data_IF_612249843135
#
_entry.id   IF_612249843135
#
_cell.length_a   1.000
_cell.length_b   1.000
_cell.length_c   1.000
_cell.angle_alpha   90.00
_cell.angle_beta   90.00
_cell.angle_gamma   90.00
#
_symmetry.space_group_name_H-M   'P 1'
#
loop_
_entity.id
_entity.type
_entity.pdbx_description
1 polymer ?
#
# COMPACT_ATOMS: atom_id res chain seq x y z
N UNK A 1 5.20 -28.04 85.16
CA UNK A 1 4.39 -29.35 84.51
C UNK A 1 5.04 -29.86 84.01
N UNK A 2 5.37 -31.56 83.78
CA UNK A 2 4.63 -32.55 83.92
C UNK A 2 3.38 -32.81 82.65
N UNK A 3 3.83 -33.27 82.42
CA UNK A 3 4.56 -35.02 81.77
C UNK A 3 3.38 -35.64 80.91
N UNK A 4 4.07 -36.60 79.88
CA UNK A 4 3.42 -37.99 78.98
C UNK A 4 2.37 -37.45 78.36
N UNK A 5 2.18 -38.15 77.24
CA UNK A 5 2.57 -39.52 76.48
C UNK A 5 1.18 -40.30 76.50
N UNK A 6 1.20 -40.67 74.86
CA UNK A 6 0.39 -41.99 74.46
C UNK A 6 0.05 -42.10 73.27
N UNK A 7 0.46 -42.47 71.94
CA UNK A 7 1.33 -43.67 71.74
C UNK A 7 0.37 -45.39 71.51
N UNK A 8 0.01 -45.72 70.48
CA UNK A 8 0.25 -46.78 69.72
C UNK A 8 -0.34 -46.39 68.18
N UNK A 9 0.78 -47.07 67.36
CA UNK A 9 1.54 -48.45 66.75
C UNK A 9 1.37 -49.38 66.85
N UNK A 10 1.48 -49.67 65.53
CA UNK A 10 1.24 -51.25 64.30
C UNK A 10 1.36 -51.36 63.07
N UNK A 11 2.04 -51.93 62.52
CA UNK A 11 3.04 -52.69 62.31
C UNK A 11 3.34 -52.87 60.93
N UNK A 12 4.64 -52.19 60.60
CA UNK A 12 5.55 -53.31 60.15
C UNK A 12 5.29 -53.42 58.59
N UNK A 13 6.12 -53.47 57.67
CA UNK A 13 7.54 -53.67 57.01
C UNK A 13 7.68 -52.96 55.56
N UNK A 14 8.84 -52.85 55.16
CA UNK A 14 10.48 -53.36 55.75
C UNK A 14 11.34 -52.22 54.92
N UNK A 15 12.12 -52.63 54.51
CA UNK A 15 13.57 -51.54 54.14
C UNK A 15 14.10 -52.39 52.88
N UNK A 16 14.61 -51.56 51.63
CA UNK A 16 15.71 -50.66 51.40
C UNK A 16 16.18 -50.47 50.43
N UNK A 17 17.95 -49.34 49.72
CA UNK A 17 18.17 -49.27 48.77
C UNK A 17 18.21 -47.55 48.41
N UNK A 18 19.22 -47.34 48.37
CA UNK A 18 19.61 -45.67 48.10
C UNK A 18 19.50 -45.26 46.28
N UNK A 19 18.80 -44.14 46.13
CA UNK A 19 19.38 -43.32 44.85
C UNK A 19 21.11 -43.76 45.17
N UNK A 20 21.69 -43.40 43.60
CA UNK A 20 21.12 -42.60 42.79
C UNK A 20 21.16 -43.74 40.90
N UNK A 21 19.96 -42.36 40.14
CA UNK A 21 20.20 -42.87 38.88
C UNK A 21 19.90 -41.70 37.60
N UNK A 22 20.64 -41.57 37.30
CA UNK A 22 20.63 -40.51 36.08
C UNK A 22 19.50 -41.03 34.89
N UNK A 23 18.61 -40.37 34.12
CA UNK A 23 18.17 -40.46 33.14
C UNK A 23 18.64 -39.60 31.89
N UNK A 24 19.17 -39.80 31.56
CA UNK A 24 19.84 -39.96 30.01
C UNK A 24 18.88 -40.67 29.35
N UNK A 25 17.76 -40.42 28.32
CA UNK A 25 16.67 -41.14 27.14
C UNK A 25 15.79 -40.07 27.24
N UNK A 26 15.55 -39.45 25.69
CA UNK A 26 16.23 -40.23 24.66
C UNK A 26 15.21 -40.17 23.74
N UNK A 27 14.59 -39.11 23.19
CA UNK A 27 13.76 -38.88 22.19
C UNK A 27 14.66 -38.10 21.02
N UNK A 28 15.31 -39.02 20.27
CA UNK A 28 15.65 -38.50 19.03
C UNK A 28 14.69 -38.53 18.06
N UNK A 29 14.05 -37.21 17.56
CA UNK A 29 12.99 -37.00 16.62
C UNK A 29 14.10 -37.49 15.35
N UNK A 30 14.17 -38.93 15.17
CA UNK A 30 14.16 -39.72 13.75
C UNK A 30 13.65 -38.54 12.67
N UNK A 31 14.28 -38.47 11.78
CA UNK A 31 14.10 -37.80 10.69
C UNK A 31 13.35 -38.74 10.00
N UNK A 32 12.39 -38.57 8.66
CA UNK A 32 12.11 -39.59 8.50
C UNK A 32 12.68 -40.08 7.04
N UNK A 33 12.92 -41.17 6.81
CA UNK A 33 14.42 -42.04 5.50
C UNK A 33 13.58 -41.28 4.47
N UNK A 34 14.66 -40.60 4.00
CA UNK A 34 14.33 -39.57 3.27
C UNK A 34 14.66 -40.74 1.61
N UNK A 35 13.39 -41.39 0.73
CA UNK A 35 13.82 -42.00 0.25
C UNK A 35 14.29 -41.45 -1.16
N UNK A 36 15.62 -41.61 -1.49
CA UNK A 36 16.15 -40.90 -2.17
C UNK A 36 15.83 -41.99 -3.37
N UNK A 37 14.91 -41.67 -4.65
CA UNK A 37 14.96 -42.41 -6.10
C UNK A 37 16.05 -42.33 -6.89
N UNK A 38 17.14 -41.61 -6.95
CA UNK A 38 17.54 -40.94 -7.79
C UNK A 38 19.29 -40.75 -7.17
N UNK A 39 19.87 -41.82 -6.75
CA UNK A 39 21.35 -41.99 -6.03
C UNK A 39 21.97 -41.22 -6.53
N UNK A 40 22.83 -40.36 -6.54
CA UNK A 40 24.21 -39.95 -7.27
C UNK A 40 23.45 -38.48 -8.30
N UNK A 41 21.99 -38.24 -8.19
CA UNK A 41 21.58 -37.38 -9.14
C UNK A 41 21.49 -35.84 -8.19
N UNK A 42 21.95 -35.11 -7.94
CA UNK A 42 21.55 -33.60 -7.85
C UNK A 42 20.12 -32.75 -8.09
N UNK A 43 19.70 -33.72 -8.03
CA UNK A 43 18.48 -32.83 -8.82
C UNK A 43 17.43 -31.89 -7.74
N UNK A 44 17.30 -30.39 -8.01
CA UNK A 44 16.97 -29.61 -6.36
C UNK A 44 15.50 -30.52 -6.38
N UNK A 45 14.29 -30.81 -7.01
CA UNK A 45 13.42 -30.68 -6.14
C UNK A 45 13.51 -32.57 -5.39
N UNK A 46 14.44 -33.17 -5.45
CA UNK A 46 14.29 -34.90 -5.08
C UNK A 46 15.70 -34.56 -4.03
N UNK A 47 16.33 -33.51 -3.73
CA UNK A 47 17.37 -33.65 -3.01
C UNK A 47 17.13 -33.77 -0.93
N UNK A 48 17.31 -34.94 -0.43
CA UNK A 48 17.04 -34.87 0.76
C UNK A 48 17.42 -33.42 1.61
N UNK A 49 16.53 -32.56 2.17
CA UNK A 49 16.59 -31.45 2.97
C UNK A 49 17.18 -31.93 4.29
N UNK A 50 18.62 -31.76 4.84
CA UNK A 50 18.75 -32.45 6.18
C UNK A 50 18.31 -31.23 6.43
N UNK A 51 17.71 -31.02 7.24
CA UNK A 51 16.90 -29.70 8.25
C UNK A 51 18.12 -30.16 9.10
N UNK A 52 17.92 -28.85 9.84
CA UNK A 52 18.12 -28.19 11.09
C UNK A 52 16.57 -28.43 11.80
N UNK A 53 16.75 -28.35 13.32
CA UNK A 53 15.71 -28.61 14.18
C UNK A 53 14.61 -27.35 13.72
N UNK A 54 13.68 -27.51 13.05
CA UNK A 54 12.51 -26.83 12.92
C UNK A 54 11.27 -26.62 13.88
N UNK A 55 11.25 -24.82 14.46
CA UNK A 55 9.92 -24.88 15.12
C UNK A 55 9.09 -24.68 14.44
N UNK A 56 8.16 -25.62 13.78
CA UNK A 56 6.90 -25.12 13.46
C UNK A 56 5.72 -24.42 13.96
N UNK A 57 6.09 -22.98 14.73
CA UNK A 57 5.15 -22.46 15.02
C UNK A 57 4.05 -21.84 13.92
N UNK A 58 3.06 -22.45 14.04
CA UNK A 58 1.68 -22.25 12.91
C UNK A 58 1.26 -21.09 13.66
N UNK A 59 1.57 -19.75 13.23
CA UNK A 59 0.73 -18.99 13.75
C UNK A 59 0.62 -17.98 11.81
N UNK A 60 -0.70 -18.09 11.86
CA UNK A 60 -1.05 -17.54 9.77
C UNK A 60 0.15 -17.92 9.01
N UNK A 61 0.29 -19.40 8.47
CA UNK A 61 0.83 -19.60 7.46
C UNK A 61 2.22 -19.35 7.41
N UNK A 62 3.11 -19.33 8.46
CA UNK A 62 4.39 -19.14 8.74
C UNK A 62 4.82 -20.55 9.46
N UNK A 63 6.39 -20.60 8.87
CA UNK A 63 7.47 -21.30 9.51
C UNK A 63 8.62 -20.92 9.73
N UNK A 64 9.26 -21.32 10.97
CA UNK A 64 10.97 -20.72 11.34
C UNK A 64 11.60 -21.67 11.84
N UNK A 65 13.29 -21.48 11.56
CA UNK A 65 14.44 -22.57 12.39
C UNK A 65 14.17 -22.77 13.86
N UNK A 66 14.55 -23.53 14.86
CA UNK A 66 14.35 -23.95 16.16
C UNK A 66 15.21 -22.07 16.70
N UNK A 67 16.12 -21.80 16.09
CA UNK A 67 17.29 -20.91 16.23
C UNK A 67 16.74 -19.39 15.86
N UNK A 68 15.57 -19.37 15.17
CA UNK A 68 15.20 -18.25 14.50
C UNK A 68 15.90 -17.64 13.37
N UNK A 69 16.53 -18.42 13.04
CA UNK A 69 17.65 -17.74 11.80
C UNK A 69 16.72 -17.29 10.58
N UNK A 70 15.94 -18.46 10.19
CA UNK A 70 15.44 -18.72 9.25
C UNK A 70 13.90 -18.10 9.16
N UNK A 71 12.87 -17.71 8.63
CA UNK A 71 12.06 -17.54 8.95
C UNK A 71 10.93 -17.00 7.02
N UNK A 72 9.99 -18.21 7.10
CA UNK A 72 9.29 -18.34 5.71
C UNK A 72 7.94 -17.83 5.93
N UNK A 73 7.17 -17.41 5.43
CA UNK A 73 5.42 -17.11 5.68
C UNK A 73 4.75 -17.20 3.94
N UNK A 74 3.77 -17.23 3.76
CA UNK A 74 2.88 -17.51 2.77
C UNK A 74 1.80 -16.00 3.08
N UNK A 75 1.49 -15.31 2.96
CA UNK A 75 0.39 -14.00 2.85
C UNK A 75 -0.25 -14.19 1.69
N UNK A 76 -1.76 -13.24 1.83
CA UNK A 76 -2.59 -13.16 0.68
C UNK A 76 -3.89 -12.31 0.98
N UNK A 77 -3.97 -11.69 0.17
CA UNK A 77 -5.41 -10.86 0.79
C UNK A 77 -6.53 -11.18 -0.38
N UNK A 78 -8.14 -11.02 -0.51
CA UNK A 78 -8.94 -10.52 -1.80
C UNK A 78 -9.57 -9.65 -1.11
N UNK A 79 -9.73 -8.78 -1.97
CA UNK A 79 -10.77 -7.09 -1.63
C UNK A 79 -11.57 -7.28 -3.06
N UNK A 80 -13.04 -7.32 -2.80
CA UNK A 80 -14.04 -7.63 -3.27
C UNK A 80 -15.03 -6.17 -3.18
N UNK A 81 -14.85 -5.08 -4.27
CA UNK A 81 -15.72 -4.09 -4.47
C UNK A 81 -16.84 -3.53 -5.31
N UNK A 82 -18.22 -3.39 -4.07
CA UNK A 82 -19.18 -2.83 -4.95
C UNK A 82 -19.38 -1.71 -5.09
N UNK A 83 -19.93 -0.72 -6.44
CA UNK A 83 -20.00 0.51 -6.13
C UNK A 83 -21.20 1.07 -6.85
N UNK A 84 -21.90 2.07 -6.48
CA UNK A 84 -22.83 2.76 -7.42
C UNK A 84 -23.43 4.35 -7.65
N UNK A 85 -23.36 5.07 -8.20
CA UNK A 85 -23.67 6.39 -8.67
C UNK A 85 -24.80 6.86 -8.74
N UNK A 86 -25.21 7.75 -7.79
CA UNK A 86 -26.88 8.01 -7.90
C UNK A 86 -27.03 9.24 -9.53
N UNK A 87 -26.05 10.03 -10.18
CA UNK A 87 -26.27 10.66 -11.06
C UNK A 87 -25.08 10.25 -12.34
N UNK A 88 -24.97 9.54 -13.06
CA UNK A 88 -23.78 8.75 -13.77
C UNK A 88 -23.80 9.82 -15.32
N UNK A 89 -24.57 10.85 -15.55
CA UNK A 89 -25.00 11.34 -16.59
C UNK A 89 -24.44 12.70 -16.23
N UNK A 90 -23.69 13.11 -17.66
CA UNK A 90 -23.36 14.35 -17.70
C UNK A 90 -22.02 14.86 -16.51
N UNK A 91 -21.16 14.01 -16.55
CA UNK A 91 -19.79 13.58 -15.69
C UNK A 91 -18.81 14.52 -16.27
N UNK A 92 -18.14 15.07 -15.38
CA UNK A 92 -16.90 15.96 -15.85
C UNK A 92 -15.65 14.90 -16.21
N UNK A 93 -15.97 13.84 -16.63
CA UNK A 93 -14.91 12.63 -16.73
C UNK A 93 -14.11 12.44 -18.44
N UNK A 94 -15.51 13.00 -19.02
CA UNK A 94 -15.49 13.44 -20.83
C UNK A 94 -14.79 14.21 -21.03
N UNK A 95 -13.89 14.49 -21.97
CA UNK A 95 -13.57 14.92 -22.81
C UNK A 95 -14.35 16.41 -23.90
N UNK A 96 -15.05 15.67 -23.97
CA UNK A 96 -16.61 16.35 -24.79
C UNK A 96 -17.40 17.27 -24.18
N UNK A 97 -18.59 18.05 -24.10
CA UNK A 97 -19.40 18.39 -22.77
C UNK A 97 -20.05 17.26 -23.61
N UNK A 98 -21.22 16.53 -22.30
CA UNK A 98 -22.51 15.70 -22.18
C UNK A 98 -22.30 14.45 -23.10
N UNK A 99 -21.42 13.96 -23.66
CA UNK A 99 -21.47 12.97 -24.28
C UNK A 99 -21.03 11.48 -23.37
N UNK A 100 -20.36 11.72 -22.14
CA UNK A 100 -20.12 10.68 -21.21
C UNK A 100 -21.16 10.53 -20.36
N UNK A 101 -21.69 9.53 -20.69
CA UNK A 101 -22.55 8.20 -19.25
C UNK A 101 -21.37 7.36 -18.60
N UNK A 102 -21.62 7.69 -17.23
CA UNK A 102 -20.60 6.71 -16.75
C UNK A 102 -21.44 5.47 -16.01
N UNK A 103 -20.34 4.42 -15.86
CA UNK A 103 -21.61 2.97 -15.37
C UNK A 103 -21.93 3.25 -13.69
N UNK A 104 -23.45 3.49 -14.18
CA UNK A 104 -24.50 3.57 -12.96
C UNK A 104 -24.15 2.82 -11.61
N UNK A 105 -23.34 1.48 -11.45
CA UNK A 105 -22.52 0.61 -10.55
C UNK A 105 -22.36 -0.43 -11.39
N UNK A 106 -21.01 -0.94 -10.36
CA UNK A 106 -19.99 -2.50 -10.68
C UNK A 106 -19.79 -2.86 -9.69
N UNK A 107 -18.74 -4.00 -9.97
CA UNK A 107 -18.50 -5.40 -9.25
C UNK A 107 -16.76 -5.34 -9.79
N UNK A 108 -15.90 -5.16 -8.82
CA UNK A 108 -14.54 -6.02 -9.17
C UNK A 108 -13.92 -6.69 -7.85
N UNK A 109 -13.01 -7.06 -8.53
CA UNK A 109 -11.81 -7.86 -7.82
C UNK A 109 -10.82 -6.95 -7.21
N UNK A 110 -10.79 -6.13 -6.52
CA UNK A 110 -10.22 -5.36 -6.53
C UNK A 110 -8.90 -4.91 -6.40
N UNK A 111 -8.59 -6.04 -5.42
CA UNK A 111 -7.16 -6.85 -5.01
C UNK A 111 -7.28 -8.50 -4.98
N UNK A 112 -6.68 -9.11 -5.23
CA UNK A 112 -6.53 -10.18 -5.23
C UNK A 112 -4.43 -10.67 -4.92
N UNK A 113 -4.16 -10.93 -4.52
CA UNK A 113 -2.63 -11.12 -4.27
C UNK A 113 -2.53 -12.52 -3.10
N UNK A 114 -1.51 -13.19 -3.60
CA UNK A 114 -1.05 -13.81 -2.91
C UNK A 114 1.06 -13.16 -2.87
N UNK A 115 1.52 -13.63 -1.60
CA UNK A 115 3.07 -13.47 -1.51
C UNK A 115 3.42 -14.52 -0.91
N UNK A 116 5.06 -14.69 -0.93
CA UNK A 116 5.78 -14.98 -0.09
C UNK A 116 6.80 -14.25 0.57
N UNK A 117 7.47 -14.35 1.68
CA UNK A 117 8.20 -13.61 2.51
C UNK A 117 9.23 -14.44 3.30
N UNK A 118 10.22 -14.17 3.43
CA UNK A 118 11.17 -14.85 4.34
C UNK A 118 11.95 -13.46 5.09
N UNK A 119 13.19 -14.23 5.80
CA UNK A 119 14.50 -13.70 6.85
C UNK A 119 15.02 -15.20 6.27
N UNK A 120 16.78 -14.77 6.08
CA UNK A 120 17.13 -15.42 5.86
C UNK A 120 18.62 -15.11 6.76
N UNK A 121 19.31 -15.93 7.79
CA UNK A 121 20.40 -16.11 8.65
C UNK A 121 20.16 -14.22 9.29
N UNK A 122 19.11 -14.43 10.06
CA UNK A 122 18.78 -12.70 10.74
C UNK A 122 19.01 -11.79 10.31
N UNK A 123 19.55 -11.78 8.52
CA UNK A 123 20.05 -10.35 8.36
C UNK A 123 19.37 -10.15 7.37
N UNK A 124 18.94 -11.17 6.10
CA UNK A 124 18.46 -10.98 4.71
C UNK A 124 16.90 -10.96 4.95
N UNK A 125 16.36 -9.93 4.80
CA UNK A 125 14.81 -10.08 4.72
C UNK A 125 14.55 -9.91 2.59
N UNK A 126 13.07 -10.81 2.25
CA UNK A 126 12.84 -10.90 1.00
C UNK A 126 11.53 -10.99 0.97
N UNK A 127 10.46 -10.38 -0.21
CA UNK A 127 9.75 -10.43 -0.32
C UNK A 127 9.50 -10.94 -1.89
N UNK A 128 8.53 -11.56 -2.44
CA UNK A 128 7.34 -11.72 -3.61
C UNK A 128 6.36 -11.66 -3.27
N UNK A 129 5.69 -10.44 -3.80
CA UNK A 129 4.00 -10.33 -3.77
C UNK A 129 3.58 -10.11 -5.29
N UNK A 130 2.14 -10.96 -5.39
CA UNK A 130 1.66 -10.96 -6.80
C UNK A 130 0.69 -10.47 -6.85
N UNK A 131 0.11 -9.83 -7.84
CA UNK A 131 -1.41 -9.36 -7.84
C UNK A 131 -1.98 -9.47 -9.28
N UNK A 132 -3.02 -10.23 -8.95
CA UNK A 132 -3.91 -11.28 -9.85
C UNK A 132 -5.14 -10.74 -10.35
N UNK A 133 -5.34 -9.48 -10.31
CA UNK A 133 -6.44 -8.85 -10.46
C UNK A 133 -5.82 -8.37 -11.85
N UNK A 134 -6.91 -8.16 -12.99
CA UNK A 134 -7.01 -7.91 -14.28
C UNK A 134 -6.64 -9.12 -14.99
N UNK A 135 -7.55 -10.53 -15.45
CA UNK A 135 -7.56 -11.60 -16.27
C UNK A 135 -7.52 -10.93 -17.82
N UNK A 136 -6.71 -11.10 -18.19
CA UNK A 136 -6.79 -10.56 -19.74
C UNK A 136 -8.04 -10.48 -20.55
N UNK A 137 -8.59 -9.25 -20.80
CA UNK A 137 -9.41 -9.05 -22.06
C UNK A 137 -9.28 -9.52 -23.16
N UNK A 138 -9.46 -10.27 -23.79
CA UNK A 138 -9.27 -10.86 -24.97
C UNK A 138 -9.94 -9.41 -26.58
N UNK A 139 -9.15 -8.65 -26.48
CA UNK A 139 -9.52 -7.80 -27.41
C UNK A 139 -8.18 -7.64 -28.41
N UNK A 140 -7.69 -8.12 -29.57
CA UNK A 140 -6.29 -7.98 -30.25
C UNK A 140 -6.61 -6.99 -30.98
N UNK A 141 -6.49 -5.96 -30.42
CA UNK A 141 -6.12 -5.13 -31.27
C UNK A 141 -4.67 -4.76 -31.31
N UNK A 142 -3.80 -4.56 -32.22
CA UNK A 142 -2.19 -4.58 -32.60
C UNK A 142 -1.81 -3.38 -31.86
N UNK A 143 -1.06 -3.51 -30.36
CA UNK A 143 -0.31 -2.30 -30.52
C UNK A 143 -0.58 -2.38 -28.64
N UNK A 144 -1.25 -2.64 -27.74
CA UNK A 144 -1.90 -2.17 -26.53
C UNK A 144 -1.45 -3.21 -25.61
N UNK A 145 -0.93 -2.65 -24.63
CA UNK A 145 -0.43 -3.78 -23.44
C UNK A 145 -1.54 -4.51 -22.76
N UNK A 146 -1.02 -6.26 -22.79
CA UNK A 146 -1.49 -7.18 -21.99
C UNK A 146 -1.42 -7.09 -20.72
N UNK A 147 -2.71 -6.31 -20.53
CA UNK A 147 -2.66 -6.37 -18.28
C UNK A 147 -2.29 -7.49 -17.94
N UNK A 148 -1.23 -8.40 -18.10
CA UNK A 148 -0.94 -9.77 -17.18
C UNK A 148 -0.71 -9.58 -15.55
N UNK A 149 -0.58 -10.27 -15.27
CA UNK A 149 0.43 -10.45 -13.64
C UNK A 149 1.14 -9.56 -13.36
N UNK A 150 0.84 -9.28 -12.33
CA UNK A 150 1.44 -7.61 -12.48
C UNK A 150 2.12 -8.16 -10.53
N UNK A 151 3.48 -7.77 -10.81
CA UNK A 151 4.26 -7.45 -9.38
C UNK A 151 3.55 -6.50 -8.29
N UNK A 152 3.73 -7.01 -7.09
CA UNK A 152 3.26 -6.35 -6.08
C UNK A 152 4.10 -5.94 -5.03
N UNK A 153 5.22 -6.66 -5.10
CA UNK A 153 6.62 -6.21 -4.32
C UNK A 153 8.14 -7.65 -4.82
N UNK A 154 8.53 -6.95 -5.16
CA UNK A 154 9.80 -8.32 -5.48
C UNK A 154 10.86 -7.84 -5.00
N UNK A 155 11.57 -8.34 -4.04
CA UNK A 155 13.26 -7.25 -3.48
C UNK A 155 13.77 -8.44 -2.10
N UNK A 156 14.61 -7.96 -2.40
CA UNK A 156 15.97 -8.48 -0.76
C UNK A 156 16.17 -7.45 -0.47
N UNK A 157 16.69 -7.55 1.11
CA UNK A 157 16.95 -6.04 2.09
C UNK A 157 17.93 -6.94 2.59
N UNK A 158 19.12 -6.27 3.26
CA UNK A 158 20.02 -6.81 4.50
C UNK A 158 19.31 -5.83 5.63
N UNK A 159 19.40 -6.01 6.64
CA UNK A 159 18.94 -5.76 7.67
C UNK A 159 20.26 -5.49 8.59
N UNK A 160 20.42 -4.16 8.82
CA UNK A 160 21.41 -3.14 9.65
C UNK A 160 20.57 -3.42 11.15
N UNK A 161 21.54 -3.29 12.37
CA UNK A 161 21.09 -2.87 13.51
C UNK A 161 19.96 -2.12 13.42
N UNK A 162 20.09 -0.24 12.86
CA UNK A 162 19.37 0.25 13.35
C UNK A 162 18.92 0.96 11.83
N UNK A 163 18.84 -0.19 10.54
CA UNK A 163 18.51 0.81 9.48
C UNK A 163 18.34 -0.57 8.48
N UNK A 164 17.66 -0.58 6.98
CA UNK A 164 17.25 -1.65 6.34
C UNK A 164 17.54 -1.17 4.00
N UNK A 165 18.38 -1.63 4.51
CA UNK A 165 18.79 -1.66 2.52
C UNK A 165 18.67 -2.67 1.70
N UNK A 166 17.15 -2.14 0.69
CA UNK A 166 16.42 -2.80 0.01
C UNK A 166 17.03 -2.85 -1.85
N UNK A 167 16.69 -3.60 -2.43
CA UNK A 167 17.30 -3.82 -3.67
C UNK A 167 15.84 -4.61 -4.50
N UNK A 168 15.49 -3.81 -5.52
CA UNK A 168 14.53 -4.73 -6.24
C UNK A 168 13.28 -3.91 -6.53
N UNK A 169 12.42 -4.58 -7.05
CA UNK A 169 11.14 -4.13 -7.38
C UNK A 169 9.81 -3.11 -5.90
N UNK A 170 9.41 -2.15 -5.59
CA UNK A 170 8.85 -2.04 -4.04
C UNK A 170 8.44 -0.28 -4.42
N UNK A 171 7.59 -0.17 -3.47
CA UNK A 171 7.16 1.09 -3.39
C UNK A 171 8.72 1.79 -2.99
N UNK A 172 8.26 3.82 -3.85
CA UNK A 172 9.23 4.50 -3.13
C UNK A 172 8.64 5.72 -2.02
N UNK A 173 9.87 5.54 -1.27
CA UNK A 173 9.43 6.50 0.24
C UNK A 173 8.76 7.60 -0.37
N UNK A 174 7.66 7.50 0.06
CA UNK A 174 6.40 8.90 -0.20
C UNK A 174 5.19 8.97 1.07
N UNK A 175 4.75 9.85 1.53
CA UNK A 175 3.58 10.04 2.04
C UNK A 175 3.10 8.96 2.98
N UNK A 176 2.39 9.80 4.12
CA UNK A 176 1.94 8.70 5.03
C UNK A 176 0.28 7.60 5.01
N UNK A 177 -0.25 8.66 4.29
CA UNK A 177 -1.21 7.35 3.01
C UNK A 177 -0.67 6.63 2.18
N UNK A 178 0.05 7.09 1.62
CA UNK A 178 0.99 6.64 0.20
C UNK A 178 1.64 4.95 1.30
N UNK A 179 2.24 5.59 1.95
CA UNK A 179 3.26 4.72 2.40
C UNK A 179 2.35 3.71 3.07
N UNK A 180 1.21 3.39 3.78
CA UNK A 180 0.32 2.69 4.33
C UNK A 180 -0.35 1.71 4.05
N UNK A 181 -0.22 0.32 3.98
CA UNK A 181 -0.33 -1.18 3.41
C UNK A 181 -1.85 -0.64 2.67
N UNK A 182 -2.16 -1.03 1.92
CA UNK A 182 -3.88 -0.53 1.31
C UNK A 182 -4.80 -1.60 2.03
N UNK A 183 -4.12 -2.50 2.99
CA UNK A 183 -4.91 -3.15 3.86
C UNK A 183 -5.48 -2.68 5.14
N UNK A 184 -4.62 -1.57 5.57
CA UNK A 184 -4.64 -0.74 6.51
C UNK A 184 -5.10 0.77 6.20
N UNK A 185 -5.06 1.37 4.98
CA UNK A 185 -5.95 2.49 4.87
C UNK A 185 -7.26 2.21 5.43
N UNK A 186 -7.95 3.68 6.18
CA UNK A 186 -8.95 3.55 6.40
C UNK A 186 -10.25 3.35 5.63
N UNK A 187 -10.33 3.85 4.66
CA UNK A 187 -11.26 3.89 3.20
C UNK A 187 -10.87 2.77 2.50
N UNK A 188 -12.06 2.62 1.10
CA UNK A 188 -12.05 2.29 0.26
C UNK A 188 -11.02 2.40 -0.76
N UNK A 189 -10.65 3.47 -0.70
CA UNK A 189 -9.48 4.35 -1.77
C UNK A 189 -8.76 5.13 -1.23
N UNK A 190 -8.04 5.73 -1.46
CA UNK A 190 -7.20 6.73 -0.99
C UNK A 190 -7.59 8.14 -0.76
N UNK A 191 -6.86 9.57 -0.30
CA UNK A 191 -7.64 10.69 -0.44
C UNK A 191 -7.39 10.89 -2.23
N UNK A 192 -8.49 11.93 -2.53
CA UNK A 192 -7.77 12.23 -4.19
C UNK A 192 -6.55 12.70 -4.30
N UNK A 193 -5.88 13.48 -3.90
CA UNK A 193 -4.32 14.09 -4.07
C UNK A 193 -3.52 12.66 -4.19
N UNK A 194 -3.46 12.30 -3.03
CA UNK A 194 -2.65 10.56 -2.65
C UNK A 194 -2.95 9.95 -3.68
N UNK A 195 -4.23 9.68 -4.41
CA UNK A 195 -4.23 8.99 -5.63
C UNK A 195 -3.68 9.14 -6.49
N UNK A 196 -3.86 11.00 -7.02
CA UNK A 196 -3.03 11.30 -8.31
C UNK A 196 -2.08 11.45 -8.27
N UNK A 197 -1.30 12.07 -6.94
CA UNK A 197 -0.24 12.64 -7.50
C UNK A 197 1.04 11.54 -6.81
N UNK A 198 0.85 10.96 -5.68
CA UNK A 198 2.24 10.22 -5.21
C UNK A 198 3.01 9.41 -6.13
N UNK A 199 4.07 8.91 -5.81
CA UNK A 199 4.72 8.03 -6.87
C UNK A 199 4.49 6.43 -6.14
N UNK A 200 4.39 5.46 -7.14
CA UNK A 200 3.93 4.10 -7.07
C UNK A 200 5.33 3.28 -6.44
N UNK A 201 5.11 2.03 -7.31
CA UNK A 201 6.33 1.09 -7.24
C UNK A 201 7.15 1.02 -8.56
N UNK A 202 8.64 1.11 -8.62
CA UNK A 202 9.68 1.18 -9.19
C UNK A 202 10.62 -0.01 -8.84
N UNK A 203 11.34 -0.59 -10.39
CA UNK A 203 12.85 -1.25 -9.80
C UNK A 203 13.59 -0.18 -8.79
N UNK A 204 14.20 -0.35 -7.97
CA UNK A 204 15.80 0.99 -7.46
C UNK A 204 16.21 -0.16 -6.30
N UNK A 205 17.02 1.36 -5.20
CA UNK A 205 17.52 0.59 -4.16
C UNK A 205 17.16 1.57 -3.23
N UNK A 206 17.11 1.67 -1.85
CA UNK A 206 16.49 2.30 -0.81
C UNK A 206 17.02 2.29 0.44
N UNK A 207 17.37 2.91 1.24
CA UNK A 207 17.98 3.23 2.63
C UNK A 207 17.06 3.53 3.03
N UNK A 208 16.43 2.91 4.43
CA UNK A 208 15.74 3.04 5.29
C UNK A 208 15.86 2.93 6.79
N UNK A 209 16.03 3.68 7.49
CA UNK A 209 15.87 3.69 9.37
C UNK A 209 15.19 2.85 9.94
N UNK A 210 15.60 1.73 11.01
CA UNK A 210 14.72 1.02 11.53
C UNK A 210 14.79 1.40 13.01
N UNK A 211 14.08 2.80 13.56
CA UNK A 211 14.26 3.11 14.96
C UNK A 211 13.20 3.76 15.58
N UNK A 212 12.68 3.14 16.16
CA UNK A 212 11.34 3.26 17.56
C UNK A 212 10.89 5.37 17.47
N UNK A 213 11.61 5.60 17.09
CA UNK A 213 11.49 7.43 17.45
C UNK A 213 10.99 8.30 15.90
N UNK A 214 12.12 7.56 15.18
CA UNK A 214 11.84 8.41 13.81
C UNK A 214 12.11 7.48 12.65
N UNK A 215 11.35 8.35 11.49
CA UNK A 215 11.40 7.06 10.16
C UNK A 215 12.33 8.09 9.12
N UNK A 216 13.51 7.81 8.47
CA UNK A 216 14.05 8.42 7.31
C UNK A 216 14.18 7.38 6.31
N UNK A 217 14.36 7.71 4.96
CA UNK A 217 14.31 6.61 3.65
C UNK A 217 14.88 7.70 2.89
N UNK A 218 15.71 7.10 1.93
CA UNK A 218 16.04 8.01 0.82
C UNK A 218 16.60 7.12 -0.52
N UNK A 219 15.91 6.60 -1.04
CA UNK A 219 16.21 5.79 -2.61
C UNK A 219 16.31 6.26 -4.02
N UNK A 220 17.21 5.24 -5.19
CA UNK A 220 17.36 5.60 -6.62
C UNK A 220 16.59 4.66 -6.93
N UNK A 221 15.47 4.95 -7.94
CA UNK A 221 14.68 4.09 -8.92
C UNK A 221 14.59 4.51 -10.06
N UNK A 222 14.90 3.68 -11.20
CA UNK A 222 14.32 3.55 -12.51
C UNK A 222 12.75 3.76 -12.63
N UNK A 223 12.74 2.92 -14.24
CA UNK A 223 11.13 3.27 -14.28
C UNK A 223 10.97 2.45 -15.55
N UNK A 224 9.40 1.26 -14.99
CA UNK A 224 8.66 0.10 -15.35
C UNK A 224 9.72 -0.67 -15.34
N UNK A 225 9.27 -1.44 -15.75
CA UNK A 225 9.89 -3.19 -15.65
C UNK A 225 9.85 -3.89 -16.82
N UNK A 226 9.29 -3.20 -18.30
CA UNK A 226 8.95 -4.11 -19.32
C UNK A 226 10.32 -3.35 -20.45
N UNK A 227 10.16 -4.32 -21.11
CA UNK A 227 11.31 -3.93 -21.97
C UNK A 227 11.20 -3.67 -23.68
N UNK A 228 11.44 -2.21 -23.38
CA UNK A 228 11.33 -1.28 -25.07
C UNK A 228 12.49 -1.17 -25.79
N UNK A 229 12.88 -1.45 -26.88
CA UNK A 229 14.08 -1.57 -27.43
C UNK A 229 14.89 -0.12 -27.67
N UNK A 230 14.24 1.15 -27.94
CA UNK A 230 14.46 2.33 -28.46
C UNK A 230 14.28 3.32 -27.45
N UNK A 231 13.64 2.82 -26.22
CA UNK A 231 13.54 3.67 -25.06
C UNK A 231 14.77 3.77 -24.27
N UNK A 232 14.43 5.57 -23.92
CA UNK A 232 16.05 6.01 -22.61
C UNK A 232 15.20 5.36 -21.58
N UNK A 233 15.19 5.04 -20.60
CA UNK A 233 15.10 4.99 -19.29
C UNK A 233 15.28 6.13 -18.17
N UNK A 234 14.08 6.27 -17.60
CA UNK A 234 14.34 7.48 -16.82
C UNK A 234 14.39 7.18 -15.31
N UNK A 235 14.51 8.19 -14.80
CA UNK A 235 14.72 7.57 -13.11
C UNK A 235 14.02 8.69 -11.89
N UNK A 236 14.35 8.10 -10.74
CA UNK A 236 13.42 9.00 -10.03
C UNK A 236 14.87 9.45 -8.48
N UNK A 237 14.67 9.98 -7.85
CA UNK A 237 14.89 10.20 -6.46
C UNK A 237 14.03 10.63 -5.33
N UNK A 238 14.04 9.43 -4.93
CA UNK A 238 12.80 9.98 -3.64
C UNK A 238 13.33 9.78 -1.77
N UNK A 239 12.74 10.48 -1.24
CA UNK A 239 13.12 10.82 0.25
C UNK A 239 11.87 10.85 1.03
N UNK A 240 12.15 10.69 2.35
CA UNK A 240 10.50 11.02 3.05
C UNK A 240 11.19 10.86 4.34
N UNK A 241 10.99 11.69 5.44
CA UNK A 241 11.39 11.46 6.67
C UNK A 241 10.31 12.03 7.71
N UNK A 242 9.92 11.64 8.87
CA UNK A 242 8.99 11.46 9.72
C UNK A 242 8.91 11.31 11.03
N UNK A 243 8.40 12.25 11.93
CA UNK A 243 9.11 11.47 13.47
C UNK A 243 7.84 11.47 14.10
N UNK A 244 7.68 10.90 15.60
CA UNK A 244 6.29 10.94 16.69
C UNK A 244 7.20 12.56 17.39
N UNK A 245 6.38 13.82 17.59
CA UNK A 245 7.25 14.83 18.62
C UNK A 245 6.71 14.44 19.97
N UNK A 246 5.40 13.56 19.54
CA UNK A 246 5.02 13.48 20.91
C UNK A 246 4.20 11.83 21.20
N UNK A 247 4.81 10.95 22.22
CA UNK A 247 3.74 9.67 22.47
C UNK A 247 3.83 9.76 23.72
N UNK A 248 2.56 8.86 24.23
CA UNK A 248 2.77 8.95 25.85
C UNK A 248 1.46 7.25 25.78
N UNK A 249 2.57 6.39 26.14
CA UNK A 249 2.39 4.67 25.89
C UNK A 249 1.16 4.39 26.62
N UNK A 250 1.48 4.64 27.89
CA UNK A 250 0.37 4.77 29.38
C UNK A 250 -0.93 5.62 29.20
N UNK A 251 -1.21 6.37 27.89
CA UNK A 251 -2.53 6.97 27.33
C UNK A 251 -3.17 7.16 26.02
N UNK A 252 -2.41 5.54 25.14
CA UNK A 252 -2.42 5.57 23.89
C UNK A 252 -2.31 6.58 23.39
N UNK A 253 -1.68 7.92 23.07
CA UNK A 253 -1.24 9.12 22.60
C UNK A 253 -0.21 8.96 21.70
N UNK A 254 -0.26 9.21 20.54
CA UNK A 254 0.94 9.07 19.50
C UNK A 254 0.77 10.29 18.45
N UNK A 255 1.68 10.86 17.74
CA UNK A 255 1.49 11.87 16.71
C UNK A 255 2.52 11.58 15.43
N UNK A 256 2.31 12.11 14.42
CA UNK A 256 3.54 12.08 13.45
C UNK A 256 3.39 13.47 12.64
N UNK A 257 4.93 13.81 11.98
CA UNK A 257 5.11 15.21 11.40
C UNK A 257 6.19 14.54 10.52
N UNK A 258 5.86 14.86 8.93
CA UNK A 258 6.51 14.26 8.11
C UNK A 258 6.58 14.88 7.05
N UNK A 259 7.72 14.76 6.47
CA UNK A 259 7.46 15.41 4.69
C UNK A 259 8.37 14.60 3.80
N UNK A 260 7.37 14.43 2.37
CA UNK A 260 8.47 13.69 1.33
C UNK A 260 8.24 14.34 0.25
N UNK A 261 10.00 14.21 -0.67
CA UNK A 261 10.01 14.65 -1.76
C UNK A 261 10.48 13.68 -3.10
N UNK A 262 10.06 13.45 -4.20
CA UNK A 262 10.12 12.50 -5.24
C UNK A 262 10.77 13.25 -6.43
N UNK A 263 12.07 13.30 -7.01
CA UNK A 263 12.36 14.14 -8.21
C UNK A 263 12.11 12.54 -9.27
N UNK A 264 11.53 13.29 -10.35
CA UNK A 264 11.34 12.19 -11.39
C UNK A 264 11.82 12.45 -12.85
N UNK A 265 12.83 12.21 -13.63
CA UNK A 265 13.17 12.33 -15.01
C UNK A 265 12.42 11.49 -16.06
N UNK A 266 11.81 11.58 -16.61
CA UNK A 266 10.46 10.92 -17.43
C UNK A 266 11.77 9.72 -18.65
N UNK A 267 11.44 8.74 -18.83
CA UNK A 267 11.59 7.84 -20.21
C UNK A 267 11.50 8.44 -21.60
N UNK A 268 12.26 8.33 -22.48
CA UNK A 268 12.24 8.87 -23.67
C UNK A 268 12.36 8.08 -24.75
N UNK A 269 12.23 7.94 -26.11
CA UNK A 269 12.82 7.70 -27.12
C UNK A 269 13.77 8.75 -28.27
N UNK A 270 14.16 8.24 -29.10
CA UNK A 270 15.52 9.55 -29.66
C UNK A 270 14.44 9.39 -31.15
N UNK A 271 14.02 10.04 -31.49
CA UNK A 271 13.55 10.76 -32.99
C UNK A 271 13.54 11.46 -33.90
N UNK A 272 15.16 11.05 -34.38
CA UNK A 272 15.60 12.23 -35.36
C UNK A 272 14.91 12.50 -36.91
N UNK A 273 14.72 10.92 -36.65
CA UNK A 273 13.95 10.76 -38.79
C UNK A 273 12.19 12.05 -38.57
N UNK A 274 12.25 12.33 -37.44
CA UNK A 274 10.26 13.41 -37.15
C UNK A 274 10.96 14.32 -36.94
N UNK A 275 12.21 15.29 -37.00
CA UNK A 275 13.28 16.16 -36.29
C UNK A 275 12.70 16.94 -34.84
N UNK A 276 12.53 15.57 -33.75
CA UNK A 276 12.29 15.84 -32.59
C UNK A 276 14.27 15.05 -32.07
N UNK A 277 14.65 15.56 -31.18
CA UNK A 277 15.62 15.10 -30.36
C UNK A 277 15.42 13.80 -29.36
N UNK A 278 13.97 14.29 -28.96
CA UNK A 278 13.57 13.11 -27.76
C UNK A 278 11.81 13.36 -28.14
N UNK A 279 11.44 12.25 -27.88
CA UNK A 279 9.72 12.04 -27.20
C UNK A 279 9.53 11.74 -25.62
N UNK A 280 8.99 11.74 -24.56
CA UNK A 280 9.24 11.34 -23.65
C UNK A 280 7.48 10.80 -23.26
N UNK A 281 7.61 9.28 -22.62
CA UNK A 281 6.21 8.93 -22.55
C UNK A 281 5.40 9.58 -21.92
N UNK A 282 4.25 9.20 -21.77
CA UNK A 282 2.90 10.21 -21.01
C UNK A 282 3.11 9.87 -19.53
N UNK A 283 2.79 10.78 -18.74
CA UNK A 283 3.12 11.20 -17.36
C UNK A 283 1.19 10.84 -16.83
N UNK A 284 1.08 9.88 -16.32
CA UNK A 284 -0.45 9.16 -15.39
C UNK A 284 -0.37 9.85 -13.86
N UNK A 285 -1.38 10.92 -13.84
CA UNK A 285 -1.45 11.33 -12.85
C UNK A 285 -2.77 11.58 -12.61
N UNK A 286 -3.75 10.52 -11.91
CA UNK A 286 -5.05 10.79 -11.98
C UNK A 286 -5.83 9.87 -10.45
N UNK A 287 -7.14 10.60 -10.46
CA UNK A 287 -8.12 10.12 -9.52
C UNK A 287 -9.48 9.63 -9.66
N UNK A 288 -10.07 8.85 -8.69
CA UNK A 288 -11.62 8.77 -9.72
C UNK A 288 -12.63 9.30 -8.06
N UNK A 289 -13.29 8.14 -8.18
CA UNK A 289 -14.68 8.82 -7.01
C UNK A 289 -14.67 8.22 -5.80
N UNK A 290 -13.58 7.90 -5.70
CA UNK A 290 -13.17 7.47 -4.47
C UNK A 290 -13.53 5.82 -4.53
N UNK A 291 -13.74 5.20 -5.55
CA UNK A 291 -13.74 3.53 -6.07
C UNK A 291 -13.42 3.47 -7.05
N UNK A 292 -13.28 2.20 -7.70
CA UNK A 292 -12.83 1.27 -8.32
C UNK A 292 -13.38 0.61 -9.70
N UNK A 293 -14.66 0.11 -8.54
CA UNK A 293 -15.61 -0.69 -9.34
C UNK A 293 -16.65 0.02 -10.62
N UNK A 294 -16.66 1.42 -10.28
CA UNK A 294 -17.00 2.12 -11.91
C UNK A 294 -15.25 3.35 -11.97
N UNK A 295 -14.73 2.97 -13.31
CA UNK A 295 -14.23 3.76 -13.70
C UNK A 295 -14.61 5.19 -14.24
N UNK A 296 -14.36 6.27 -13.54
CA UNK A 296 -14.61 7.71 -13.53
C UNK A 296 -13.95 8.39 -13.05
N UNK A 297 -12.95 9.22 -13.62
CA UNK A 297 -12.21 10.04 -13.38
C UNK A 297 -12.37 11.65 -13.00
N UNK A 298 -11.98 11.76 -12.13
CA UNK A 298 -12.26 13.61 -11.38
C UNK A 298 -11.27 14.26 -11.91
N UNK A 299 -9.83 14.11 -11.66
CA UNK A 299 -8.36 14.11 -11.80
C UNK A 299 -7.87 13.23 -13.05
N UNK A 300 -6.77 14.40 -13.76
CA UNK A 300 -6.08 13.23 -14.54
C UNK A 300 -7.11 12.51 -15.76
N UNK A 301 -7.89 13.05 -16.28
CA UNK A 301 -8.65 13.12 -17.54
C UNK A 301 -8.00 11.76 -18.72
N UNK A 302 -7.05 12.93 -19.11
CA UNK A 302 -5.84 13.09 -19.82
C UNK A 302 -4.66 12.55 -19.41
N UNK A 303 -3.49 11.84 -20.01
CA UNK A 303 -2.23 11.65 -19.25
C UNK A 303 -1.14 13.06 -19.63
N UNK A 304 -0.04 13.52 -19.10
CA UNK A 304 0.86 14.54 -19.89
C UNK A 304 1.67 13.97 -20.85
N UNK A 305 1.67 14.98 -21.82
CA UNK A 305 2.86 14.28 -23.12
C UNK A 305 4.69 15.11 -22.68
N UNK A 306 5.38 14.50 -23.41
CA UNK A 306 6.74 15.54 -23.39
C UNK A 306 7.19 15.98 -21.90
N UNK A 307 6.35 15.49 -20.66
CA UNK A 307 6.99 15.96 -19.53
C UNK A 307 8.61 15.38 -19.52
N UNK A 308 9.40 16.46 -19.64
CA UNK A 308 10.84 16.12 -19.20
C UNK A 308 11.17 15.85 -17.78
N UNK A 309 10.67 16.34 -16.47
CA UNK A 309 10.52 16.09 -15.46
C UNK A 309 9.61 16.16 -14.60
N UNK A 310 9.48 15.76 -13.42
CA UNK A 310 8.67 16.27 -12.55
C UNK A 310 8.82 16.08 -10.71
N UNK A 311 8.55 16.94 -10.40
CA UNK A 311 8.48 17.01 -8.38
C UNK A 311 7.37 16.69 -8.00
N UNK A 312 7.12 15.83 -7.02
CA UNK A 312 5.99 15.94 -5.96
C UNK A 312 6.82 16.60 -4.46
N UNK A 313 5.84 16.99 -3.97
CA UNK A 313 6.23 17.08 -2.36
C UNK A 313 5.37 17.06 -1.57
N UNK A 314 5.17 16.19 -0.33
CA UNK A 314 4.05 16.55 0.44
C UNK A 314 4.58 16.45 1.96
N UNK A 315 3.72 17.36 2.61
CA UNK A 315 3.73 17.47 4.06
C UNK A 315 2.67 16.81 4.70
N UNK A 316 2.83 16.18 5.90
CA UNK A 316 2.04 14.70 6.44
C UNK A 316 1.84 15.19 7.79
N UNK A 317 0.89 15.20 8.36
CA UNK A 317 0.56 15.23 9.95
C UNK A 317 -0.81 14.26 10.62
N UNK A 318 -0.35 13.52 11.42
CA UNK A 318 -1.24 13.23 11.93
C UNK A 318 -1.44 13.16 14.05
N UNK A 319 -1.82 12.78 14.75
CA UNK A 319 -2.54 12.90 15.70
C UNK A 319 -3.44 11.66 16.42
N UNK A 320 -3.21 10.91 17.29
CA UNK A 320 -4.35 9.62 18.15
C UNK A 320 -4.06 10.09 19.67
N UNK A 321 -5.20 9.16 20.34
CA UNK A 321 -5.67 9.29 21.20
C UNK A 321 -6.50 8.51 21.40
N UNK A 322 -6.08 6.97 22.07
CA UNK A 322 -7.25 6.06 22.57
C UNK A 322 -7.89 5.75 20.70
N UNK A 323 -9.13 5.78 21.20
CA UNK A 323 -10.14 4.50 19.75
C UNK A 323 -9.98 6.09 18.69
N UNK A 324 -9.90 7.79 19.32
CA UNK A 324 -10.23 8.40 17.65
C UNK A 324 -8.52 8.81 17.23
N UNK A 325 -8.60 9.17 16.30
CA UNK A 325 -7.68 9.29 15.42
C UNK A 325 -7.58 10.72 14.20
N UNK A 326 -6.75 11.53 13.82
CA UNK A 326 -7.00 12.41 13.04
C UNK A 326 -5.43 12.74 12.28
N UNK A 327 -5.97 12.76 10.64
CA UNK A 327 -4.27 12.54 9.51
C UNK A 327 -4.87 13.38 8.59
N UNK A 328 -3.78 14.38 7.95
CA UNK A 328 -4.01 14.78 6.52
C UNK A 328 -2.83 15.55 6.00
N UNK A 329 -2.76 15.16 4.58
CA UNK A 329 -1.32 16.09 3.72
C UNK A 329 -1.92 16.85 2.86
N UNK A 330 -0.55 17.47 2.86
CA UNK A 330 -0.72 18.71 1.54
C UNK A 330 0.13 17.85 0.69
N UNK A 331 -0.13 18.20 -0.62
CA UNK A 331 0.83 17.67 -1.78
C UNK A 331 0.76 18.95 -2.98
N UNK A 332 2.24 19.04 -3.57
CA UNK A 332 2.36 19.84 -4.50
C UNK A 332 3.02 19.08 -5.83
N UNK A 333 2.70 19.32 -6.82
CA UNK A 333 3.30 18.67 -7.52
C UNK A 333 3.82 19.89 -9.03
N UNK A 334 5.05 19.95 -9.50
CA UNK A 334 5.51 20.67 -10.40
C UNK A 334 5.79 19.84 -11.60
N UNK A 335 5.54 20.11 -12.82
CA UNK A 335 5.57 19.21 -14.39
C UNK A 335 6.10 20.22 -15.13
N UNK A 336 7.24 19.77 -15.42
CA UNK A 336 8.25 20.31 -16.86
C UNK A 336 8.12 19.87 -17.79
N UNK A 337 7.63 20.27 -19.14
CA UNK A 337 7.62 19.98 -20.26
C UNK A 337 8.58 20.39 -21.16
N UNK A 338 9.03 20.25 -22.64
CA UNK A 338 10.01 20.25 -23.36
C UNK A 338 9.47 20.76 -24.36
N UNK A 339 10.19 22.32 -24.53
CA UNK A 339 10.14 23.30 -25.06
C UNK A 339 10.05 23.18 -27.08
N UNK A 340 10.40 21.95 -27.10
CA UNK A 340 10.79 21.30 -28.14
C UNK A 340 9.59 20.40 -29.31
N UNK A 341 8.32 19.97 -28.11
CA UNK A 341 7.29 19.43 -28.05
C UNK A 341 6.52 19.91 -29.34
N UNK A 342 5.61 18.66 -29.75
CA UNK A 342 5.55 19.25 -31.46
C UNK A 342 3.90 19.84 -31.11
N UNK A 343 3.01 21.07 -31.62
CA UNK A 343 2.13 21.60 -31.50
C UNK A 343 2.30 22.92 -30.32
N UNK A 344 3.49 22.92 -29.15
CA UNK A 344 3.74 23.57 -28.40
C UNK A 344 4.41 24.97 -29.26
N UNK A 345 3.38 26.18 -29.01
CA UNK A 345 3.53 27.16 -29.31
C UNK A 345 4.55 28.04 -28.07
N UNK A 346 4.40 27.84 -27.07
CA UNK A 346 5.42 28.47 -25.62
C UNK A 346 4.26 29.06 -25.17
N UNK A 347 3.03 29.65 -25.70
CA UNK A 347 2.74 30.54 -24.79
C UNK A 347 2.62 30.32 -23.50
N UNK A 348 2.27 31.44 -21.96
CA UNK A 348 2.23 31.12 -21.31
C UNK A 348 0.60 30.71 -20.49
N UNK A 349 -0.02 31.28 -21.25
CA UNK A 349 -1.65 31.70 -20.85
C UNK A 349 -2.06 30.07 -21.37
N UNK A 350 -1.51 29.68 -22.37
CA UNK A 350 -2.39 28.36 -23.14
C UNK A 350 -1.99 27.23 -23.51
N UNK A 351 -0.46 27.27 -23.74
CA UNK A 351 0.44 25.90 -23.19
C UNK A 351 1.53 25.96 -22.91
N UNK A 352 1.45 26.09 -21.54
CA UNK A 352 2.68 26.41 -20.50
C UNK A 352 3.92 25.20 -20.45
N UNK A 353 4.85 25.86 -20.24
CA UNK A 353 5.98 25.00 -20.15
C UNK A 353 5.51 24.36 -18.73
N UNK A 354 5.57 24.69 -17.57
CA UNK A 354 5.36 24.86 -16.34
C UNK A 354 4.35 24.61 -15.78
N UNK A 355 3.59 23.37 -14.98
CA UNK A 355 2.53 22.98 -14.30
C UNK A 355 2.67 22.97 -12.94
N UNK A 356 1.71 23.07 -12.45
CA UNK A 356 1.71 23.04 -10.88
C UNK A 356 -0.16 22.28 -10.18
N UNK A 357 0.06 21.30 -9.99
CA UNK A 357 -0.74 20.65 -9.68
C UNK A 357 -1.00 20.59 -7.61
N UNK A 358 -2.18 20.62 -6.88
CA UNK A 358 -1.82 20.48 -5.99
C UNK A 358 -2.99 20.03 -4.91
N UNK A 359 -3.20 19.34 -3.69
CA UNK A 359 -4.16 19.08 -2.91
C UNK A 359 -3.72 18.48 -1.62
N UNK A 360 -4.72 18.56 -1.10
CA UNK A 360 -5.02 17.78 0.65
C UNK A 360 -6.16 17.48 1.16
N UNK A 361 -5.87 16.27 2.22
CA UNK A 361 -7.04 15.71 2.85
C UNK A 361 -7.28 16.13 4.40
N UNK A 362 -8.26 15.82 4.91
CA UNK A 362 -8.12 15.82 6.33
C UNK A 362 -9.07 14.64 6.70
N UNK A 363 -8.50 13.68 7.25
CA UNK A 363 -9.44 12.44 8.13
C UNK A 363 -9.55 12.29 9.42
N UNK A 364 -10.62 11.69 9.83
CA UNK A 364 -10.94 11.14 11.22
C UNK A 364 -11.18 9.97 11.16
N UNK A 365 -10.49 9.44 12.00
CA UNK A 365 -11.59 7.88 12.29
C UNK A 365 -11.78 8.15 14.41
N UNK A 366 -12.89 7.05 14.44
CA UNK A 366 -13.42 6.69 15.69
C UNK A 366 -13.64 5.36 15.95
N UNK A 367 -13.13 4.62 16.99
CA UNK A 367 -13.59 3.41 17.19
C UNK A 367 -14.70 3.15 18.39
N UNK A 368 -16.27 3.20 17.84
CA UNK A 368 -17.01 2.97 18.88
C UNK A 368 -16.94 1.71 20.10
N UNK A 369 -16.11 1.10 19.56
CA UNK A 369 -15.77 -0.50 20.37
C UNK A 369 -14.73 -0.26 20.93
N UNK A 370 -13.43 0.80 21.16
CA UNK A 370 -12.31 1.31 21.96
C UNK A 370 -11.12 0.32 21.31
N UNK A 371 -10.93 -0.01 20.10
CA UNK A 371 -9.79 -0.53 19.03
C UNK A 371 -9.29 0.80 19.34
N UNK A 372 -7.89 0.86 18.43
CA UNK A 372 -7.04 1.88 17.86
C UNK A 372 -6.72 1.63 16.53
N UNK A 373 -6.42 2.67 15.93
CA UNK A 373 -5.03 2.63 14.84
C UNK A 373 -3.39 2.32 15.86
N UNK A 374 -3.09 1.23 14.79
CA UNK A 374 -1.79 0.93 15.14
C UNK A 374 -0.91 1.54 14.19
N UNK A 375 -0.32 2.67 14.70
CA UNK A 375 0.62 3.58 14.01
C UNK A 375 2.00 3.31 14.81
N UNK A 376 3.09 2.97 13.74
CA UNK A 376 4.18 2.56 13.80
C UNK A 376 5.54 3.81 13.24
N UNK A 377 6.09 4.22 14.22
CA UNK A 377 6.72 5.01 13.78
C UNK A 377 8.30 4.75 13.36
N UNK A 378 8.44 3.50 13.52
CA UNK A 378 9.53 3.07 12.50
C UNK A 378 9.48 3.39 11.48
N UNK A 379 7.84 3.30 10.82
CA UNK A 379 7.94 3.01 9.16
C UNK A 379 7.59 4.36 8.76
N UNK A 380 6.70 5.21 9.64
CA UNK A 380 5.80 6.59 9.81
C UNK A 380 4.75 6.11 9.01
N UNK A 381 4.00 4.95 9.44
CA UNK A 381 2.87 4.00 8.79
C UNK A 381 1.95 3.84 9.44
N UNK A 382 0.56 2.95 9.16
CA UNK A 382 -0.14 2.09 9.97
C UNK A 382 -0.33 0.91 9.69
N UNK A 383 0.06 -0.52 10.87
CA UNK A 383 -0.64 -1.67 10.92
C UNK A 383 -1.13 -1.90 11.12
N UNK A 384 -1.85 -3.17 11.66
CA UNK A 384 -2.95 -3.64 12.04
C UNK A 384 -3.80 -3.26 13.23
N UNK A 385 -4.90 -2.84 13.20
CA UNK A 385 -5.65 -3.06 14.41
C UNK A 385 -5.68 -4.00 14.44
N UNK A 386 -6.06 -4.59 16.19
CA UNK A 386 -6.18 -5.43 16.71
C UNK A 386 -7.43 -5.17 17.29
N UNK A 387 -8.48 -7.11 17.30
CA UNK A 387 -9.82 -6.17 18.03
C UNK A 387 -10.17 -6.87 18.96
N UNK A 388 -10.36 -6.41 19.76
CA UNK A 388 -10.60 -6.51 21.71
C UNK A 388 -11.49 -7.35 21.71
N UNK A 389 -13.00 -7.37 21.04
CA UNK A 389 -13.66 -8.69 21.51
C UNK A 389 -14.06 -9.55 19.60
N UNK A 390 -13.11 -10.22 18.93
CA UNK A 390 -13.94 -10.65 17.83
C UNK A 390 -15.25 -11.31 17.46
N UNK A 391 -15.76 -11.81 16.54
CA UNK A 391 -16.85 -12.13 16.79
C UNK A 391 -16.72 -14.04 16.76
N UNK A 392 -15.75 -14.41 16.45
CA UNK A 392 -15.86 -15.97 16.59
C UNK A 392 -14.88 -16.21 18.01
N UNK A 393 -14.89 -15.21 19.05
CA UNK A 393 -14.76 -14.95 20.79
C UNK A 393 -16.33 -14.84 21.63
N UNK A 394 -17.12 -14.83 20.70
CA UNK A 394 -18.44 -14.21 21.22
C UNK A 394 -18.35 -13.19 21.38
N UNK A 395 -17.88 -11.79 20.87
CA UNK A 395 -17.74 -10.56 20.79
C UNK A 395 -18.71 -9.63 19.76
N UNK A 396 -18.51 -8.75 19.53
CA UNK A 396 -19.03 -8.05 18.36
C UNK A 396 -18.58 -7.28 16.79
N UNK A 397 -17.11 -8.02 17.50
CA UNK A 397 -15.76 -7.35 16.88
C UNK A 397 -16.00 -5.88 16.91
N UNK A 398 -15.20 -4.92 16.11
CA UNK A 398 -14.85 -3.67 16.31
C UNK A 398 -15.42 -2.73 15.41
N UNK A 399 -15.88 -1.74 15.23
CA UNK A 399 -16.79 -0.73 14.56
C UNK A 399 -16.62 0.67 14.51
N UNK A 400 -15.42 0.96 13.65
CA UNK A 400 -14.92 2.57 12.92
C UNK A 400 -16.32 3.28 12.21
N UNK A 401 -16.23 4.52 13.07
CA UNK A 401 -16.36 5.76 12.21
C UNK A 401 -15.31 6.18 11.56
N UNK A 402 -15.96 7.12 10.37
CA UNK A 402 -14.90 7.84 9.20
C UNK A 402 -15.64 8.91 9.06
N UNK A 403 -14.62 9.95 8.96
CA UNK A 403 -14.93 11.22 7.92
C UNK A 403 -13.64 11.70 7.36
N UNK A 404 -13.61 11.98 5.78
CA UNK A 404 -12.47 13.01 5.23
C UNK A 404 -13.24 13.94 4.34
N UNK A 405 -12.43 14.92 4.04
CA UNK A 405 -12.43 15.83 3.36
C UNK A 405 -11.38 16.01 2.15
N UNK A 406 -11.36 15.88 0.79
CA UNK A 406 -10.32 15.96 0.25
C UNK A 406 -10.63 16.52 -1.17
N UNK A 407 -9.73 17.55 -1.16
CA UNK A 407 -9.29 18.63 -2.40
C UNK A 407 -8.45 18.11 -3.34
N UNK A 408 -8.35 18.49 -4.50
CA UNK A 408 -7.30 18.58 -5.64
C UNK A 408 -8.01 19.13 -6.49
N UNK A 409 -6.88 19.87 -7.40
CA UNK A 409 -6.62 20.94 -8.64
C UNK A 409 -5.68 19.76 -9.44
N UNK A 410 -5.69 20.17 -10.80
CA UNK A 410 -5.26 19.58 -11.97
C UNK A 410 -5.76 20.16 -12.83
N UNK A 411 -4.30 20.64 -14.13
CA UNK A 411 -4.34 21.17 -15.16
C UNK A 411 -3.58 20.43 -16.46
N UNK A 412 -4.40 19.87 -17.16
CA UNK A 412 -4.64 19.16 -18.34
C UNK A 412 -3.43 19.97 -18.89
N UNK A 413 -2.70 19.95 -20.02
CA UNK A 413 -2.41 20.79 -21.06
C UNK A 413 -2.33 20.54 -22.61
N UNK A 414 -3.14 19.61 -22.60
CA UNK A 414 -3.57 19.06 -24.11
C UNK A 414 -5.00 19.92 -24.94
N UNK A 415 -5.00 21.29 -23.71
CA UNK A 415 -6.27 21.98 -23.99
C UNK A 415 -5.83 23.52 -22.89
N UNK A 416 -5.93 24.36 -24.03
CA UNK A 416 -6.05 25.70 -23.61
C UNK A 416 -7.28 25.97 -21.69
N UNK A 417 -7.78 24.47 -21.70
CA UNK A 417 -8.77 24.75 -20.80
C UNK A 417 -9.18 23.16 -20.40
N UNK A 418 -8.03 23.30 -19.37
CA UNK A 418 -7.85 21.41 -19.09
C UNK A 418 -7.59 21.57 -17.63
N UNK A 419 -8.35 22.67 -16.88
CA UNK A 419 -8.52 22.91 -15.43
C UNK A 419 -9.45 21.71 -14.97
N UNK A 420 -9.26 21.05 -13.72
CA UNK A 420 -10.35 20.14 -13.10
C UNK A 420 -9.50 20.45 -11.54
N UNK A 421 -11.06 20.30 -10.80
CA UNK A 421 -11.41 20.61 -9.24
C UNK A 421 -12.14 20.17 -8.92
N UNK A 422 -11.61 19.28 -7.47
CA UNK A 422 -12.87 18.40 -7.19
C UNK A 422 -12.82 18.51 -5.82
N UNK A 423 -13.69 18.56 -5.03
CA UNK A 423 -14.23 18.29 -3.74
C UNK A 423 -14.62 16.63 -3.29
N UNK A 424 -14.38 16.17 -2.15
CA UNK A 424 -14.75 14.71 -2.21
C UNK A 424 -14.66 14.48 -0.69
N UNK A 425 -16.01 14.25 -0.20
CA UNK A 425 -16.73 14.30 0.69
C UNK A 425 -16.59 12.96 1.43
N UNK A 426 -16.00 12.25 2.10
CA UNK A 426 -16.46 10.97 2.73
C UNK A 426 -16.54 10.36 3.84
N UNK A 427 -18.21 9.93 4.36
CA UNK A 427 -18.85 9.21 5.22
C UNK A 427 -18.29 7.94 5.25
N UNK A 428 -17.55 7.30 6.54
CA UNK A 428 -17.13 5.76 6.52
C UNK A 428 -17.57 5.16 7.55
N UNK A 429 -18.31 3.68 6.96
CA UNK A 429 -18.58 2.50 8.50
C UNK A 429 -17.69 1.71 8.34
N UNK A 430 -16.69 0.94 8.98
CA UNK A 430 -15.76 -0.11 8.94
C UNK A 430 -16.43 -1.31 9.93
N UNK A 431 -16.54 -2.29 9.65
CA UNK A 431 -16.85 -3.41 10.83
C UNK A 431 -15.60 -4.69 10.58
N UNK A 432 -14.99 -4.65 11.58
CA UNK A 432 -13.81 -6.12 12.09
C UNK A 432 -14.37 -7.03 12.88
N UNK A 433 -15.22 -8.25 11.84
CA UNK A 433 -15.20 -9.08 13.23
C UNK A 433 -14.47 -9.86 13.17
N UNK A 434 -13.00 -9.73 12.82
CA UNK A 434 -12.03 -10.59 13.13
C UNK A 434 -10.77 -9.70 12.55
N UNK A 435 -9.61 -9.86 13.62
CA UNK A 435 -8.46 -9.50 13.08
C UNK A 435 -7.93 -9.38 11.18
N UNK A 436 -8.97 -10.16 10.78
CA UNK A 436 -7.69 -10.41 9.30
C UNK A 436 -9.30 -9.99 8.34
N UNK A 437 -10.50 -9.87 8.58
CA UNK A 437 -11.74 -9.22 7.80
C UNK A 437 -12.09 -8.27 8.44
N UNK A 438 -12.50 -7.55 7.22
CA UNK A 438 -13.11 -6.32 7.42
C UNK A 438 -13.92 -5.93 6.32
N UNK A 439 -15.86 -5.78 6.42
CA UNK A 439 -16.74 -4.74 5.52
C UNK A 439 -16.21 -3.30 6.14
N UNK A 440 -16.30 -2.44 4.75
CA UNK A 440 -16.60 -1.23 4.79
C UNK A 440 -17.54 -0.62 3.72
N UNK A 441 -18.01 0.26 4.09
CA UNK A 441 -19.68 0.79 3.86
C UNK A 441 -18.45 2.50 3.60
N UNK A 442 -18.52 3.32 2.75
CA UNK A 442 -17.98 4.40 2.22
C UNK A 442 -19.12 5.09 1.34
N UNK A 443 -20.02 6.50 2.15
CA UNK A 443 -21.13 7.19 1.22
C UNK A 443 -20.12 7.79 1.27
N UNK A 444 -19.78 8.97 -0.50
CA UNK A 444 -19.26 9.62 -0.82
C UNK A 444 -20.14 10.75 -1.35
N UNK A 445 -20.25 12.25 -1.59
CA UNK A 445 -20.26 13.15 -2.07
C UNK A 445 -19.14 14.05 -2.91
N UNK A 446 -19.42 13.96 -4.18
CA UNK A 446 -18.50 14.33 -5.10
C UNK A 446 -18.82 15.36 -5.83
N UNK A 447 -18.31 16.68 -5.92
CA UNK A 447 -18.38 17.69 -6.07
C UNK A 447 -17.01 17.92 -7.37
N UNK A 448 -17.44 17.74 -8.92
CA UNK A 448 -15.95 18.18 -9.25
C UNK A 448 -16.54 19.44 -10.43
N UNK A 449 -15.48 20.12 -10.82
CA UNK A 449 -15.82 20.58 -12.21
C UNK A 449 -14.50 20.59 -13.13
N UNK A 450 -14.58 21.49 -14.29
CA UNK A 450 -13.21 21.30 -15.24
C UNK A 450 -13.84 22.40 -16.43
N UNK A 451 -12.87 23.05 -16.71
CA UNK A 451 -13.13 24.08 -17.91
C UNK A 451 -13.00 22.41 -19.24
N UNK A 452 -12.89 23.64 -20.75
CA UNK A 452 -12.77 22.88 -21.52
C UNK A 452 -12.87 24.27 -22.79
N UNK A 453 -12.19 23.77 -23.93
CA UNK A 453 -12.21 24.29 -25.55
C UNK A 453 -14.16 25.09 -25.58
N UNK A 454 -14.94 23.95 -25.24
CA UNK A 454 -15.73 23.94 -25.84
C UNK A 454 -17.37 24.36 -24.66
N UNK A 455 -16.58 25.13 -23.92
CA UNK A 455 -17.33 26.34 -22.65
C UNK A 455 -16.92 27.57 -22.98
N UNK A 456 -17.49 28.66 -22.59
CA UNK A 456 -16.70 29.89 -22.95
C UNK A 456 -15.80 30.38 -21.91
N UNK A 457 -14.69 31.21 -22.15
CA UNK A 457 -13.81 31.62 -21.43
C UNK A 457 -14.25 31.29 -20.15
N UNK A 458 -14.00 31.45 -19.33
CA UNK A 458 -14.06 31.20 -17.84
C UNK A 458 -15.00 30.58 -17.30
N UNK A 459 -16.51 29.70 -18.29
CA UNK A 459 -17.40 28.99 -17.83
C UNK A 459 -16.30 27.61 -17.20
N UNK A 460 -17.06 26.93 -16.39
CA UNK A 460 -17.04 25.59 -16.02
C UNK A 460 -17.76 24.42 -16.41
N UNK A 461 -17.52 23.23 -16.42
CA UNK A 461 -19.00 22.07 -16.67
C UNK A 461 -18.86 21.81 -14.82
N UNK A 462 -20.16 21.69 -14.37
CA UNK A 462 -19.45 21.14 -12.94
C UNK A 462 -20.45 19.97 -12.46
N UNK A 463 -20.24 19.27 -12.05
CA UNK A 463 -20.72 17.71 -12.09
C UNK A 463 -20.85 17.31 -10.38
N UNK A 464 -22.25 17.42 -9.39
CA UNK A 464 -21.87 16.69 -8.24
C UNK A 464 -22.59 15.41 -8.19
N UNK A 465 -22.24 14.91 -7.61
CA UNK A 465 -23.07 13.18 -7.01
C UNK A 465 -22.88 12.27 -5.97
N UNK A 466 -23.92 11.40 -5.50
CA UNK A 466 -23.53 10.58 -4.62
C UNK A 466 -22.91 9.36 -5.45
N UNK A 467 -21.84 8.55 -4.29
CA UNK A 467 -21.30 7.53 -4.75
C UNK A 467 -21.57 6.67 -3.43
N UNK A 468 -22.08 5.75 -3.48
CA UNK A 468 -21.91 4.79 -2.70
C UNK A 468 -20.72 3.28 -3.03
N UNK A 469 -20.16 3.07 -2.28
CA UNK A 469 -19.50 1.99 -2.19
C UNK A 469 -19.48 0.63 -0.98
N UNK A 470 -18.71 -0.11 -1.23
CA UNK A 470 -18.70 -1.17 -0.23
C UNK A 470 -17.90 -2.32 -0.78
N UNK A 471 -16.89 -2.66 0.55
CA UNK A 471 -15.80 -3.59 0.13
C UNK A 471 -15.97 -4.71 1.35
N UNK A 472 -16.14 -6.29 0.78
CA UNK A 472 -15.37 -7.34 1.63
C UNK A 472 -13.51 -7.36 1.74
N UNK A 473 -12.71 -7.49 2.67
CA UNK A 473 -11.74 -7.76 2.71
C UNK A 473 -11.63 -8.30 3.51
N UNK A 474 -10.61 -9.81 3.03
CA UNK A 474 -10.20 -10.75 3.34
C UNK A 474 -8.08 -10.69 3.62
N UNK A 475 -7.62 -11.34 4.25
CA UNK A 475 -5.94 -11.60 4.34
C UNK A 475 -6.00 -12.85 4.89
N UNK A 476 -4.38 -13.37 4.67
CA UNK A 476 -3.89 -14.06 5.63
C UNK A 476 -2.54 -14.19 5.14
#
# INVERSE_FOLDING_TARGET
>A
MFKTASLRLAILSAALVAAPAMAEDGNATSSPEVIDRHPGMNYEPTTPVTGADVRTRVNQYRVETADGAHRFGVRGRVMLDHARVQDPRKTTDDDRLDRGDIGRSGTIIRRARLGVLGLINHRWEWQLEVDFRDPVTYDIEEGDDIEGIRFANAYMAYLFDEGRLAVGYFKEPFSLESSTSSRRISFIERATPVDAYRPDRQPGIMYETLRPNYYAALGVFGTDISRRRDVNEGWSVAGRASFSPYTVENRDIWSHLGASVNHRRNSYVHEKSRGRDREYDSVRMRSRLGTRAIDARVIGRRDFSDVKYHNTFALEGAYGVGPFSLQGEYLLQDIRRDASARGFDGDPETDPLDLSNKGYYVQSSYFLTGERRNYRVFSGDFGQTRILNPVSQGGRGAVELLARYAYADHTDHHDERGEQEVDHYTLGLNWYPEDDIVLKFNAMYVDASTSSRDLAPGDTKDWGSMVYALRFQYEF
#
